data_IF_416868159159
#
_entry.id   IF_416868159159
#
_cell.length_a   1.000
_cell.length_b   1.000
_cell.length_c   1.000
_cell.angle_alpha   90.00
_cell.angle_beta   90.00
_cell.angle_gamma   90.00
#
_symmetry.space_group_name_H-M   'P 1'
#
loop_
_entity.id
_entity.type
_entity.pdbx_description
1 polymer ?
#
# COMPACT_ATOMS: atom_id res chain seq x y z
N UNK A 1 -56.62 8.15 -21.59
CA UNK A 1 -55.43 7.39 -21.21
C UNK A 1 -54.42 8.01 -20.52
N UNK A 2 -54.21 7.49 -18.69
CA UNK A 2 -53.28 7.69 -17.97
C UNK A 2 -51.64 7.43 -19.18
N UNK A 3 -50.91 7.85 -18.93
CA UNK A 3 -49.85 8.03 -18.52
C UNK A 3 -49.40 7.85 -17.09
N UNK A 4 -49.24 6.85 -16.35
CA UNK A 4 -48.41 7.01 -15.07
C UNK A 4 -47.25 7.60 -14.70
N UNK A 5 -47.14 8.30 -14.46
CA UNK A 5 -45.52 8.41 -13.69
C UNK A 5 -45.11 7.59 -13.03
N UNK A 6 -44.53 6.51 -13.56
CA UNK A 6 -43.85 5.54 -12.59
C UNK A 6 -42.37 6.10 -12.19
N UNK A 7 -42.95 6.79 -10.87
CA UNK A 7 -41.73 7.39 -9.38
C UNK A 7 -41.35 5.85 -9.62
N UNK A 8 -40.32 5.00 -9.74
CA UNK A 8 -39.36 4.06 -9.13
C UNK A 8 -38.80 5.10 -7.75
N UNK A 9 -39.46 4.76 -6.83
CA UNK A 9 -39.37 5.07 -5.38
C UNK A 9 -38.42 3.78 -5.36
N UNK A 10 -36.90 3.64 -5.21
CA UNK A 10 -36.31 3.07 -4.64
C UNK A 10 -36.46 2.50 -3.34
N UNK A 11 -37.63 1.33 -2.70
CA UNK A 11 -37.90 1.77 -1.29
C UNK A 11 -36.87 1.10 -1.18
N UNK A 12 -35.81 1.50 -0.63
CA UNK A 12 -34.60 0.96 0.25
C UNK A 12 -35.20 0.46 1.24
N UNK A 13 -35.74 -0.81 1.84
CA UNK A 13 -36.28 -1.35 3.01
C UNK A 13 -35.69 -1.04 3.83
N UNK A 14 -36.02 -0.03 5.13
CA UNK A 14 -35.39 1.07 6.22
C UNK A 14 -34.74 0.33 7.14
N UNK A 15 -35.81 -0.66 7.29
CA UNK A 15 -35.72 -1.67 8.20
C UNK A 15 -34.42 -2.83 8.00
N UNK A 16 -34.44 -3.61 6.79
CA UNK A 16 -33.44 -4.42 6.45
C UNK A 16 -31.86 -3.86 6.18
N UNK A 17 -32.34 -2.13 5.43
CA UNK A 17 -31.16 -1.32 5.91
C UNK A 17 -30.23 -1.12 7.40
N UNK A 18 -31.51 -0.47 8.29
CA UNK A 18 -30.56 -0.72 9.70
C UNK A 18 -30.04 -1.97 10.25
N UNK A 19 -30.63 -3.09 9.79
CA UNK A 19 -30.04 -4.42 10.32
C UNK A 19 -28.61 -4.80 9.38
N UNK A 20 -28.59 -4.24 8.50
CA UNK A 20 -27.60 -4.63 7.56
C UNK A 20 -26.04 -3.42 8.09
N UNK A 21 -26.60 -2.46 8.40
CA UNK A 21 -25.58 -1.14 9.16
C UNK A 21 -25.22 -1.87 10.39
N UNK A 22 -26.07 -2.26 11.22
CA UNK A 22 -26.27 -3.00 12.75
C UNK A 22 -25.13 -3.92 12.80
N UNK A 23 -25.43 -5.11 11.67
CA UNK A 23 -24.73 -6.09 11.47
C UNK A 23 -22.67 -5.63 10.76
N UNK A 24 -22.98 -4.95 10.09
CA UNK A 24 -21.64 -4.27 9.58
C UNK A 24 -20.86 -3.06 10.55
N UNK A 25 -21.51 -2.91 11.54
CA UNK A 25 -20.77 -1.97 12.86
C UNK A 25 -20.43 -3.06 13.82
N UNK A 26 -21.14 -3.59 13.94
CA UNK A 26 -20.24 -5.38 14.85
C UNK A 26 -18.73 -5.58 14.33
N UNK A 27 -18.79 -5.89 12.49
CA UNK A 27 -17.83 -6.42 12.22
C UNK A 27 -16.41 -5.34 12.11
N UNK A 28 -17.27 -3.95 11.97
CA UNK A 28 -15.74 -2.81 12.13
C UNK A 28 -17.05 -2.08 12.88
N UNK A 29 -16.38 -1.31 14.35
CA UNK A 29 -17.02 -0.24 14.79
C UNK A 29 -16.23 1.29 14.13
N UNK A 30 -16.79 2.08 14.64
CA UNK A 30 -15.80 3.45 14.16
C UNK A 30 -14.65 3.21 14.85
N UNK A 31 -14.77 2.95 16.15
CA UNK A 31 -13.38 3.02 17.11
C UNK A 31 -12.41 2.33 15.86
N UNK A 32 -12.77 0.78 15.89
CA UNK A 32 -11.40 0.24 14.67
C UNK A 32 -11.79 0.91 13.70
N UNK A 33 -12.90 1.55 12.92
CA UNK A 33 -12.08 2.58 11.29
C UNK A 33 -11.06 3.84 11.89
N UNK A 34 -11.19 4.45 13.23
CA UNK A 34 -10.53 5.49 13.63
C UNK A 34 -9.17 4.75 13.81
N UNK A 35 -8.82 3.53 14.41
CA UNK A 35 -7.29 3.04 14.85
C UNK A 35 -7.03 3.09 13.34
N UNK A 36 -7.82 2.22 12.62
CA UNK A 36 -7.48 1.47 11.09
C UNK A 36 -7.25 2.85 9.90
N UNK A 37 -7.30 3.97 10.31
CA UNK A 37 -7.02 5.36 9.71
C UNK A 37 -5.99 6.04 10.33
N UNK A 38 -5.83 6.04 11.78
CA UNK A 38 -4.23 6.53 12.01
C UNK A 38 -3.44 5.56 11.91
N UNK A 39 -3.28 4.47 12.17
CA UNK A 39 -1.91 3.58 11.57
C UNK A 39 -1.62 3.85 10.07
N UNK A 40 -2.40 3.94 8.87
CA UNK A 40 -2.37 4.07 7.79
C UNK A 40 -2.12 5.36 7.49
N UNK A 41 -2.04 6.72 8.26
CA UNK A 41 -1.88 7.46 8.38
C UNK A 41 -0.15 7.71 8.95
N UNK A 42 0.10 6.96 10.01
CA UNK A 42 1.61 7.05 10.50
C UNK A 42 2.24 6.44 10.00
N UNK A 43 1.53 5.07 9.14
CA UNK A 43 2.90 4.50 8.10
C UNK A 43 2.96 5.42 6.98
N UNK A 44 1.85 5.98 6.24
CA UNK A 44 1.72 6.88 5.16
C UNK A 44 3.21 7.90 5.43
N UNK A 45 3.10 8.69 6.32
CA UNK A 45 3.66 9.77 7.04
C UNK A 45 5.51 9.22 7.31
N UNK A 46 5.20 8.46 7.40
CA UNK A 46 6.75 7.42 8.03
C UNK A 46 7.16 6.53 6.15
N UNK A 47 6.20 6.83 5.35
CA UNK A 47 7.30 6.65 3.96
C UNK A 47 7.46 7.70 3.53
N UNK A 48 6.58 8.10 3.55
CA UNK A 48 6.92 9.89 2.99
C UNK A 48 8.00 10.35 3.44
N UNK A 49 8.49 10.46 4.63
CA UNK A 49 9.63 10.76 5.07
C UNK A 49 10.86 10.05 4.62
N UNK A 50 10.92 8.55 4.68
CA UNK A 50 11.99 7.75 4.44
C UNK A 50 11.96 7.65 3.05
N UNK A 51 10.98 7.90 2.11
CA UNK A 51 11.14 7.32 1.02
C UNK A 51 11.53 9.01 -0.15
N UNK A 52 11.30 10.46 0.35
CA UNK A 52 12.35 11.35 0.07
C UNK A 52 13.51 11.02 -0.62
N UNK A 53 13.66 11.47 -1.83
CA UNK A 53 15.36 11.43 -2.85
C UNK A 53 16.25 11.36 -1.81
N UNK A 54 16.36 12.27 -1.22
CA UNK A 54 17.88 12.46 -0.62
C UNK A 54 17.87 12.00 0.86
N UNK A 55 16.36 11.44 1.43
CA UNK A 55 16.80 10.46 2.65
C UNK A 55 16.61 8.93 1.81
N UNK A 56 16.31 8.78 1.60
CA UNK A 56 16.33 7.31 0.39
C UNK A 56 17.57 7.12 0.12
N UNK A 57 18.58 8.19 -0.22
CA UNK A 57 19.67 8.28 -0.56
C UNK A 57 20.93 8.09 0.36
N UNK A 58 20.44 7.81 1.82
CA UNK A 58 21.30 8.06 3.26
C UNK A 58 20.97 7.13 3.74
N UNK A 59 19.64 6.55 3.51
CA UNK A 59 19.16 5.16 4.54
C UNK A 59 20.99 4.34 5.06
N UNK A 60 20.58 4.14 6.27
CA UNK A 60 21.54 3.04 6.82
C UNK A 60 20.91 1.84 6.49
N UNK A 61 21.29 0.73 6.71
CA UNK A 61 20.90 -0.47 6.23
C UNK A 61 19.35 -1.09 7.36
N UNK A 62 19.89 -0.39 8.92
CA UNK A 62 19.12 0.09 9.79
C UNK A 62 17.51 0.57 10.02
N UNK A 63 17.63 1.17 9.01
CA UNK A 63 16.96 2.41 9.08
C UNK A 63 15.90 1.58 7.89
N UNK A 64 16.78 1.11 6.87
CA UNK A 64 16.13 0.34 5.56
C UNK A 64 15.26 -1.04 6.21
N UNK A 65 15.73 -1.88 7.34
CA UNK A 65 15.11 -2.83 7.72
C UNK A 65 13.66 -2.25 8.45
N UNK A 66 13.96 -1.07 9.11
CA UNK A 66 12.94 -0.67 9.41
C UNK A 66 12.03 -0.20 8.77
N UNK A 67 12.22 0.29 7.42
CA UNK A 67 11.05 0.34 6.20
C UNK A 67 10.67 -0.46 5.82
N UNK A 68 11.21 -1.44 5.00
CA UNK A 68 10.92 -2.93 4.99
C UNK A 68 10.36 -3.68 5.44
N UNK A 69 10.39 -3.62 7.34
CA UNK A 69 9.34 -4.10 8.64
C UNK A 69 8.11 -3.34 7.56
N UNK A 70 7.35 -2.50 7.79
CA UNK A 70 6.41 -1.72 7.81
C UNK A 70 5.15 -2.34 6.45
N UNK A 71 6.13 -3.41 5.33
CA UNK A 71 5.59 -3.88 4.18
C UNK A 71 4.40 -4.89 4.89
N UNK A 72 3.41 -4.71 4.47
CA UNK A 72 2.44 -5.96 5.41
C UNK A 72 3.00 -7.40 4.63
N UNK A 73 3.36 -7.43 3.57
CA UNK A 73 3.79 -9.20 2.76
C UNK A 73 5.00 -9.76 3.41
N UNK A 74 5.60 -8.61 3.38
CA UNK A 74 7.09 -8.79 3.46
C UNK A 74 7.85 -8.79 5.05
N UNK A 75 7.56 -7.98 5.61
CA UNK A 75 7.75 -7.45 7.03
C UNK A 75 8.40 -8.44 7.79
N UNK A 76 8.06 -9.88 8.11
CA UNK A 76 8.48 -10.31 8.55
C UNK A 76 9.56 -11.54 8.33
N UNK A 77 9.98 -11.24 6.62
CA UNK A 77 10.63 -11.61 5.81
C UNK A 77 12.25 -11.01 5.71
N UNK A 78 11.59 -9.65 6.22
CA UNK A 78 13.04 -8.59 5.71
C UNK A 78 14.26 -8.63 5.55
N UNK A 79 14.41 -9.84 7.42
CA UNK A 79 16.38 -10.50 6.90
C UNK A 79 16.62 -10.74 5.82
N UNK A 80 15.13 -12.28 5.36
CA UNK A 80 15.99 -13.01 4.53
C UNK A 80 15.69 -12.19 2.95
N UNK A 81 14.87 -10.83 2.84
CA UNK A 81 14.95 -10.32 1.53
C UNK A 81 16.24 -9.51 1.62
N UNK A 82 17.04 -8.96 2.40
CA UNK A 82 18.16 -8.21 2.51
C UNK A 82 19.34 -9.08 2.30
N UNK A 83 19.22 -10.14 3.38
CA UNK A 83 20.37 -11.03 2.84
C UNK A 83 20.36 -11.60 1.47
N UNK A 84 19.26 -11.65 1.10
CA UNK A 84 19.06 -12.57 -0.66
C UNK A 84 19.32 -11.30 -1.72
N UNK A 85 19.54 -10.14 -0.97
CA UNK A 85 19.44 -9.02 -2.34
C UNK A 85 20.89 -7.78 -2.07
N UNK A 86 21.19 -7.67 -0.78
CA UNK A 86 21.71 -7.24 -0.25
C UNK A 86 21.08 -5.44 0.03
N UNK A 87 21.61 -4.73 0.80
CA UNK A 87 20.41 -3.30 1.44
C UNK A 87 20.81 -2.72 0.04
N UNK A 88 22.22 -2.48 -0.36
CA UNK A 88 22.15 -1.04 -0.97
C UNK A 88 21.52 -1.50 -2.56
N UNK A 89 21.29 -2.53 -3.10
CA UNK A 89 21.37 -2.91 -4.26
C UNK A 89 19.59 -2.69 -3.88
N UNK A 90 19.10 -3.17 -2.75
CA UNK A 90 17.74 -2.91 -2.57
C UNK A 90 17.00 -1.12 -2.91
N UNK A 91 17.98 -0.85 -2.18
CA UNK A 91 17.92 1.03 -1.83
C UNK A 91 17.60 1.42 -3.35
N UNK A 92 18.91 0.90 -4.29
CA UNK A 92 18.58 1.51 -5.73
C UNK A 92 17.37 1.06 -6.32
N UNK A 93 16.74 -0.42 -6.56
CA UNK A 93 16.25 -0.48 -6.92
C UNK A 93 14.66 -0.16 -6.56
N UNK A 94 14.34 0.64 -5.10
CA UNK A 94 13.41 1.51 -4.80
C UNK A 94 13.69 2.81 -5.34
N UNK A 95 15.07 3.46 -5.55
CA UNK A 95 15.20 4.74 -6.11
C UNK A 95 14.48 4.62 -7.68
N UNK A 96 15.39 3.46 -8.44
CA UNK A 96 14.96 3.23 -9.49
C UNK A 96 13.51 3.37 -9.98
N UNK A 97 12.45 2.39 -8.78
CA UNK A 97 11.16 2.65 -8.90
C UNK A 97 10.13 3.61 -8.64
N UNK A 98 10.77 4.18 -7.96
CA UNK A 98 10.36 5.55 -7.70
C UNK A 98 10.58 6.65 -8.48
N UNK A 99 11.78 7.03 -9.23
CA UNK A 99 12.35 8.48 -9.80
C UNK A 99 12.78 7.89 -10.73
N UNK A 100 12.60 7.73 -12.04
CA UNK A 100 13.46 7.53 -13.11
C UNK A 100 12.12 8.51 -14.63
N UNK A 101 12.93 8.63 -15.76
CA UNK A 101 11.83 9.13 -16.70
C UNK A 101 11.39 7.97 -17.37
N UNK A 102 11.64 6.71 -17.24
CA UNK A 102 11.17 5.52 -17.49
C UNK A 102 9.45 5.41 -17.24
N UNK A 103 9.06 4.62 -18.47
CA UNK A 103 7.23 4.43 -17.42
C UNK A 103 7.08 3.46 -16.22
N UNK A 104 6.07 3.84 -15.76
CA UNK A 104 5.70 3.07 -14.24
C UNK A 104 5.79 1.77 -14.79
N UNK A 105 5.21 1.32 -15.51
CA UNK A 105 5.32 -0.49 -16.02
C UNK A 105 6.71 -0.87 -16.09
N UNK A 106 7.29 -0.48 -17.10
CA UNK A 106 8.85 -0.52 -17.16
C UNK A 106 9.37 -0.73 -15.75
N UNK A 107 9.48 0.24 -15.32
CA UNK A 107 9.53 0.24 -13.63
C UNK A 107 9.85 -0.99 -12.81
N UNK A 108 8.46 -0.43 -12.91
CA UNK A 108 7.54 -1.62 -11.62
C UNK A 108 8.11 -3.13 -12.67
N UNK A 109 8.32 -3.35 -13.56
CA UNK A 109 9.02 -4.84 -13.92
C UNK A 109 9.97 -5.45 -13.68
N UNK A 110 11.02 -4.28 -13.69
CA UNK A 110 12.17 -4.32 -13.19
C UNK A 110 12.37 -4.46 -11.86
N UNK A 111 11.82 -3.55 -11.10
CA UNK A 111 11.98 -4.11 -9.83
C UNK A 111 11.09 -5.49 -9.47
N UNK A 112 10.14 -5.94 -9.94
CA UNK A 112 9.76 -7.60 -9.48
C UNK A 112 10.86 -8.48 -10.11
N UNK A 113 11.60 -7.98 -11.46
CA UNK A 113 12.35 -9.20 -12.24
C UNK A 113 13.84 -9.45 -10.78
N UNK A 114 13.82 -8.01 -10.39
CA UNK A 114 15.37 -7.70 -9.88
C UNK A 114 15.22 -7.89 -8.13
N UNK A 115 14.36 -8.52 -7.36
CA UNK A 115 14.17 -8.36 -6.50
C UNK A 115 14.23 -9.87 -5.94
N UNK A 116 14.79 -10.88 -5.20
CA UNK A 116 14.92 -12.23 -5.18
C UNK A 116 14.79 -12.27 -3.64
N UNK A 117 14.61 -13.47 -3.42
CA UNK A 117 14.26 -14.32 -1.77
C UNK A 117 12.86 -14.39 -1.42
N UNK A 118 11.87 -13.85 -2.00
CA UNK A 118 10.61 -13.78 -1.69
C UNK A 118 9.88 -14.32 -3.00
N UNK A 119 8.52 -14.56 -3.40
CA UNK A 119 7.70 -15.01 -3.92
C UNK A 119 7.39 -13.68 -5.03
N UNK A 120 7.40 -14.30 -5.93
CA UNK A 120 6.66 -13.02 -6.82
C UNK A 120 5.98 -12.25 -6.69
N UNK A 121 4.27 -12.72 -5.96
CA UNK A 121 3.56 -12.08 -5.36
C UNK A 121 3.63 -11.09 -4.46
N UNK A 122 4.75 -11.70 -4.11
CA UNK A 122 5.44 -10.61 -2.38
C UNK A 122 6.14 -9.33 -3.23
N UNK A 123 7.07 -9.63 -4.09
CA UNK A 123 7.51 -8.58 -4.96
C UNK A 123 6.53 -7.66 -5.29
N UNK A 124 5.78 -8.07 -5.94
CA UNK A 124 4.23 -7.00 -6.82
C UNK A 124 3.65 -6.67 -5.78
N UNK A 125 2.94 -7.19 -4.42
CA UNK A 125 2.90 -6.27 -3.28
C UNK A 125 3.89 -5.17 -2.93
N UNK A 126 5.09 -5.86 -2.47
CA UNK A 126 5.84 -4.41 -2.30
C UNK A 126 6.26 -3.74 -3.03
N UNK A 127 6.49 -3.55 -4.54
CA UNK A 127 6.56 -2.30 -5.42
C UNK A 127 4.95 -1.99 -4.94
N UNK A 128 3.93 -2.66 -5.10
CA UNK A 128 2.78 -1.90 -4.78
C UNK A 128 2.24 -0.50 -3.34
N UNK A 129 3.32 -1.06 -2.55
CA UNK A 129 2.92 -0.57 -1.47
C UNK A 129 3.90 0.43 -1.03
N UNK A 130 5.27 0.65 -1.72
CA UNK A 130 5.95 1.38 -2.13
C UNK A 130 5.52 2.77 -2.71
N UNK A 131 5.05 2.00 -3.97
CA UNK A 131 4.36 3.21 -4.95
C UNK A 131 3.25 3.88 -4.34
N UNK A 132 2.09 3.38 -3.77
CA UNK A 132 0.81 3.73 -3.49
C UNK A 132 1.28 4.91 -1.97
N UNK A 133 2.29 5.20 -1.07
CA UNK A 133 2.74 5.70 -0.32
C UNK A 133 3.64 6.87 -0.58
N UNK A 134 4.35 6.64 -1.59
CA UNK A 134 5.21 7.78 -2.26
C UNK A 134 5.08 8.59 -3.49
N UNK A 135 3.63 7.89 -3.95
CA UNK A 135 2.84 9.16 -4.60
C UNK A 135 3.75 9.64 -6.01
N UNK A 136 4.37 8.72 -6.81
CA UNK A 136 5.12 9.26 -7.52
C UNK A 136 4.33 9.92 -8.25
N UNK A 137 4.49 11.17 -8.83
CA UNK A 137 4.02 12.09 -10.05
C UNK A 137 3.83 10.89 -11.43
N UNK A 138 2.52 10.93 -11.60
CA UNK A 138 2.20 10.92 -13.09
C UNK A 138 2.75 9.60 -13.93
#
# INVERSE_FOLDING_TARGET
MLHDSLTVEEVVDSESALEFMKEATKLATSADLEDLSERIARKAEFFGRMLEPEKLKQLTEDEFGLLVRQIFSIGRKSKRLISANGFENLREQIQNLLNEDEKLDERFDAFVNGVRGVEEKMRINFAGELLHFSNPQQ
#
